data_IF_260375038343
#
_entry.id   IF_260375038343
#
_cell.length_a   1.000
_cell.length_b   1.000
_cell.length_c   1.000
_cell.angle_alpha   90.00
_cell.angle_beta   90.00
_cell.angle_gamma   90.00
#
_symmetry.space_group_name_H-M   'P 1'
#
loop_
_entity.id
_entity.type
_entity.pdbx_description
1 polymer ?
#
# COMPACT_ATOMS: atom_id res chain seq x y z
N UNK A 1 48.55 -3.52 -19.79
CA UNK A 1 47.14 -3.73 -19.05
C UNK A 1 46.39 -2.99 -18.45
N UNK A 2 45.42 -3.03 -18.97
CA UNK A 2 44.30 -2.03 -18.29
C UNK A 2 44.31 -2.59 -17.06
N UNK A 3 44.08 -1.57 -15.90
CA UNK A 3 44.00 -1.68 -14.14
C UNK A 3 42.38 -1.47 -14.43
N UNK A 4 41.80 -1.84 -13.90
CA UNK A 4 40.43 -1.82 -13.19
C UNK A 4 40.57 -0.94 -12.36
N UNK A 5 39.70 -0.09 -12.33
CA UNK A 5 39.77 0.78 -11.04
C UNK A 5 39.28 0.15 -9.60
N UNK A 6 39.80 0.52 -8.56
CA UNK A 6 39.18 -0.29 -7.29
C UNK A 6 37.79 0.27 -6.76
N UNK A 7 37.06 -1.16 -6.51
CA UNK A 7 36.28 -0.58 -5.92
C UNK A 7 35.65 0.39 -5.08
N UNK A 8 34.78 1.20 -4.74
CA UNK A 8 34.82 1.93 -3.74
C UNK A 8 33.82 1.44 -2.55
N UNK A 9 34.30 1.06 -1.78
CA UNK A 9 33.90 1.00 -1.01
C UNK A 9 32.27 1.66 -0.26
N UNK A 10 31.63 1.11 -0.82
CA UNK A 10 30.03 2.22 -0.40
C UNK A 10 29.83 2.12 0.75
N UNK A 11 29.21 3.15 1.46
CA UNK A 11 28.82 2.87 3.05
C UNK A 11 27.81 2.21 3.13
N UNK A 12 27.26 1.47 4.85
CA UNK A 12 26.62 0.89 4.65
C UNK A 12 25.10 1.38 4.08
N UNK A 13 23.80 0.66 3.58
CA UNK A 13 22.78 2.01 3.09
C UNK A 13 22.20 2.38 4.93
N UNK A 14 22.10 3.58 4.40
CA UNK A 14 21.19 4.27 5.90
C UNK A 14 19.87 3.65 6.54
N UNK A 15 19.16 3.30 7.11
CA UNK A 15 18.46 2.73 8.06
C UNK A 15 17.31 3.14 7.51
N UNK A 16 16.30 2.53 7.15
CA UNK A 16 14.83 3.18 6.45
C UNK A 16 14.38 3.01 7.83
N UNK A 17 12.98 4.06 7.53
CA UNK A 17 11.95 4.02 8.93
C UNK A 17 10.96 3.28 8.63
N UNK A 18 10.80 2.71 7.12
CA UNK A 18 9.82 1.94 6.68
C UNK A 18 10.88 0.38 7.17
N UNK A 19 9.93 -0.55 8.05
CA UNK A 19 10.54 -2.05 8.23
C UNK A 19 10.93 -2.92 6.69
N UNK A 20 12.04 -3.47 6.99
CA UNK A 20 12.82 -4.15 5.82
C UNK A 20 11.55 -5.69 5.71
N UNK A 21 10.28 -5.33 5.58
CA UNK A 21 9.26 -6.57 5.19
C UNK A 21 8.62 -6.03 4.02
N UNK A 22 8.26 -7.42 3.24
CA UNK A 22 6.65 -6.88 2.19
C UNK A 22 5.62 -8.12 2.54
N UNK A 23 4.72 -7.71 2.37
CA UNK A 23 3.53 -7.87 2.55
C UNK A 23 2.61 -8.08 1.80
N UNK A 24 2.13 -9.47 1.49
CA UNK A 24 0.93 -9.55 0.53
C UNK A 24 0.12 -10.73 0.79
N UNK A 25 -1.03 -10.34 0.38
CA UNK A 25 -2.35 -11.29 1.19
C UNK A 25 -2.71 -11.96 -0.13
N UNK A 26 -3.45 -13.14 0.00
CA UNK A 26 -4.53 -14.05 -0.87
C UNK A 26 -5.13 -15.24 -0.30
N UNK A 27 -5.65 -15.60 -1.31
CA UNK A 27 -6.87 -16.24 -0.89
C UNK A 27 -6.25 -17.86 -0.80
N UNK A 28 -4.94 -17.92 -1.62
CA UNK A 28 -4.04 -19.17 -1.21
C UNK A 28 -3.30 -19.44 0.33
N UNK A 29 -3.38 -20.36 0.86
CA UNK A 29 -2.80 -20.85 2.42
C UNK A 29 -1.18 -20.37 1.97
N UNK A 30 -0.53 -20.58 0.39
CA UNK A 30 0.65 -20.88 0.15
C UNK A 30 0.66 -20.23 -0.98
N UNK A 31 1.89 -19.06 -1.27
CA UNK A 31 2.75 -19.17 -2.66
C UNK A 31 2.63 -20.26 -3.64
N UNK A 32 2.56 -21.76 -3.20
CA UNK A 32 3.22 -22.51 -3.96
C UNK A 32 1.51 -23.11 -4.47
N UNK A 33 0.45 -22.55 -4.06
CA UNK A 33 -1.33 -22.97 -4.98
C UNK A 33 -1.54 -21.84 -5.53
N UNK A 34 -0.74 -21.01 -5.64
CA UNK A 34 -1.12 -19.81 -7.24
C UNK A 34 -1.38 -20.29 -8.53
N UNK A 35 -2.31 -19.48 -9.13
CA UNK A 35 -1.52 -20.25 -10.60
C UNK A 35 -0.51 -19.15 -11.11
N UNK A 36 -0.20 -20.06 -12.45
CA UNK A 36 1.35 -20.14 -12.89
C UNK A 36 1.62 -18.42 -12.98
N UNK A 37 0.97 -17.80 -13.84
CA UNK A 37 1.18 -16.42 -14.02
C UNK A 37 1.35 -15.56 -12.90
N UNK A 38 0.02 -15.90 -11.56
CA UNK A 38 1.00 -15.06 -10.56
C UNK A 38 2.09 -15.36 -9.87
N UNK A 39 2.39 -16.79 -9.95
CA UNK A 39 2.77 -17.27 -9.30
C UNK A 39 4.50 -16.93 -10.07
N UNK A 40 4.58 -16.80 -10.81
CA UNK A 40 6.09 -15.90 -12.06
C UNK A 40 5.70 -14.91 -12.00
N UNK A 41 4.92 -13.26 -11.45
CA UNK A 41 4.47 -12.38 -11.07
C UNK A 41 6.17 -12.04 -9.73
N UNK A 42 4.70 -13.00 -8.50
CA UNK A 42 5.43 -13.09 -7.18
C UNK A 42 7.28 -13.18 -7.22
N UNK A 43 7.74 -14.41 -7.72
CA UNK A 43 8.98 -14.58 -7.98
C UNK A 43 9.87 -13.67 -8.83
N UNK A 44 9.35 -12.91 -9.78
CA UNK A 44 9.95 -12.03 -10.53
C UNK A 44 10.35 -10.68 -9.48
N UNK A 45 9.08 -10.10 -9.03
CA UNK A 45 9.05 -9.58 -7.67
C UNK A 45 10.28 -9.48 -6.47
N UNK A 46 9.98 -10.60 -6.03
CA UNK A 46 10.87 -11.08 -4.78
C UNK A 46 12.26 -11.22 -5.35
N UNK A 47 12.82 -11.81 -6.48
CA UNK A 47 14.21 -11.66 -7.55
C UNK A 47 14.87 -10.25 -7.30
N UNK A 48 13.60 -9.17 -7.48
CA UNK A 48 14.41 -7.81 -7.50
C UNK A 48 14.71 -7.35 -5.74
N UNK A 49 14.55 -8.07 -4.87
CA UNK A 49 14.26 -6.93 -3.34
C UNK A 49 15.47 -8.02 -2.80
N UNK A 50 16.47 -7.21 -2.30
CA UNK A 50 17.63 -7.82 -2.20
C UNK A 50 16.99 -7.24 -0.23
N UNK A 51 16.91 -8.14 0.62
CA UNK A 51 16.79 -8.05 1.86
C UNK A 51 15.61 -7.24 2.41
N UNK A 52 14.30 -7.83 1.58
CA UNK A 52 13.10 -7.54 2.17
C UNK A 52 12.52 -9.13 2.78
N UNK A 53 12.28 -9.50 4.08
CA UNK A 53 11.69 -10.61 4.52
C UNK A 53 10.01 -10.80 3.88
N UNK A 54 9.67 -11.57 3.03
CA UNK A 54 8.03 -12.04 2.81
C UNK A 54 6.88 -12.16 3.79
N UNK A 55 6.35 -10.87 4.04
CA UNK A 55 5.09 -11.62 5.27
C UNK A 55 3.94 -12.04 4.31
N UNK A 56 4.03 -13.36 4.10
CA UNK A 56 2.76 -14.12 3.35
C UNK A 56 0.87 -14.64 4.19
N UNK A 57 0.19 -13.96 4.36
CA UNK A 57 -0.85 -13.94 4.68
C UNK A 57 -2.24 -14.33 4.00
N UNK A 58 -2.77 -15.53 4.40
CA UNK A 58 -4.22 -15.53 3.39
C UNK A 58 -5.30 -15.13 4.57
N UNK A 59 -6.44 -15.86 4.27
CA UNK A 59 -7.71 -15.41 5.02
C UNK A 59 -7.65 -15.07 6.57
N UNK A 60 -7.10 -16.99 6.66
CA UNK A 60 -7.31 -17.39 8.54
C UNK A 60 -5.71 -16.83 8.74
N UNK A 61 -5.10 -16.17 8.19
CA UNK A 61 -3.77 -15.85 9.30
C UNK A 61 -4.01 -14.54 9.34
N UNK A 62 -5.01 -13.98 8.53
CA UNK A 62 -5.24 -12.52 8.93
C UNK A 62 -6.49 -12.80 9.65
N UNK A 63 -7.44 -13.20 9.70
CA UNK A 63 -8.79 -13.50 10.70
C UNK A 63 -7.73 -13.79 12.00
N UNK A 64 -6.94 -14.56 12.74
CA UNK A 64 -6.02 -14.57 13.27
C UNK A 64 -5.74 -13.37 13.66
N UNK A 65 -4.36 -13.21 13.16
CA UNK A 65 -4.01 -11.50 13.15
C UNK A 65 -4.66 -10.56 13.86
N UNK A 66 -5.56 -10.21 13.24
CA UNK A 66 -7.60 -9.23 13.87
C UNK A 66 -7.56 -9.83 14.95
N UNK A 67 -8.00 -11.24 15.47
CA UNK A 67 -8.58 -11.41 16.86
C UNK A 67 -7.40 -11.25 17.92
N UNK A 68 -6.23 -11.07 17.49
CA UNK A 68 -4.84 -11.19 18.37
C UNK A 68 -4.82 -9.84 18.71
N UNK A 69 -5.27 -8.57 17.61
CA UNK A 69 -4.37 -7.50 17.48
C UNK A 69 -5.10 -6.21 17.58
N UNK A 70 -6.79 -6.36 17.03
CA UNK A 70 -8.09 -5.86 16.85
C UNK A 70 -8.88 -5.88 17.85
N UNK A 71 -9.03 -6.95 18.37
CA UNK A 71 -10.29 -7.55 18.38
C UNK A 71 -11.17 -8.08 18.10
N UNK A 72 -12.32 -8.85 19.01
CA UNK A 72 -13.42 -9.68 17.91
C UNK A 72 -14.40 -9.34 16.79
N UNK A 73 -14.90 -7.67 17.28
CA UNK A 73 -15.95 -6.90 16.46
C UNK A 73 -14.79 -6.57 15.27
N UNK A 74 -13.81 -6.29 15.22
CA UNK A 74 -13.09 -6.06 13.88
C UNK A 74 -12.86 -7.24 12.94
N UNK A 75 -12.27 -8.43 13.84
CA UNK A 75 -12.09 -9.85 13.40
C UNK A 75 -13.33 -10.29 12.10
N UNK A 76 -14.54 -9.98 13.09
CA UNK A 76 -16.33 -10.24 12.10
C UNK A 76 -16.15 -9.70 11.27
N UNK A 77 -15.42 -8.47 10.73
CA UNK A 77 -16.03 -7.61 9.62
C UNK A 77 -15.04 -8.26 8.59
N UNK A 78 -13.56 -9.45 8.51
CA UNK A 78 -13.13 -9.79 7.40
C UNK A 78 -13.78 -11.25 7.58
N UNK A 79 -14.59 -11.65 8.56
CA UNK A 79 -15.33 -13.10 8.73
C UNK A 79 -16.54 -13.15 8.06
N UNK A 80 -17.41 -11.53 7.64
CA UNK A 80 -18.47 -11.54 6.92
C UNK A 80 -18.48 -11.05 6.06
N UNK A 81 -16.95 -10.74 5.77
CA UNK A 81 -16.83 -10.16 3.96
C UNK A 81 -16.77 -10.98 2.77
N UNK A 82 -17.60 -11.07 1.50
CA UNK A 82 -17.46 -11.75 0.88
C UNK A 82 -16.40 -11.68 -0.21
N UNK A 83 -16.39 -11.07 -0.11
CA UNK A 83 -15.33 -10.28 -1.19
C UNK A 83 -13.92 -10.51 -0.90
N UNK A 84 -12.88 -11.29 -1.83
CA UNK A 84 -11.41 -11.48 -1.49
C UNK A 84 -10.90 -9.62 -1.36
N UNK A 85 -11.01 -8.92 -2.32
CA UNK A 85 -10.53 -7.60 -2.31
C UNK A 85 -10.60 -6.52 -0.80
N UNK A 86 -11.81 -6.94 -0.56
CA UNK A 86 -12.18 -6.37 0.53
C UNK A 86 -11.33 -6.61 1.95
N UNK A 87 -11.57 -7.99 2.22
CA UNK A 87 -10.82 -8.55 3.16
C UNK A 87 -9.18 -8.59 3.17
N UNK A 88 -8.71 -8.25 2.15
CA UNK A 88 -7.04 -7.85 1.45
C UNK A 88 -7.24 -6.51 2.18
N UNK A 89 -7.89 -5.67 1.94
CA UNK A 89 -7.75 -4.18 2.60
C UNK A 89 -8.09 -4.11 3.86
N UNK A 90 -8.76 -5.10 4.60
CA UNK A 90 -8.72 -4.91 5.86
C UNK A 90 -7.61 -5.53 6.50
N UNK A 91 -6.84 -6.88 6.22
CA UNK A 91 -5.51 -7.08 6.23
C UNK A 91 -4.52 -6.32 6.25
N UNK A 92 -4.40 -5.81 4.60
CA UNK A 92 -3.11 -5.33 4.33
C UNK A 92 -3.12 -3.69 5.71
N UNK A 93 -4.37 -3.07 5.68
CA UNK A 93 -4.10 -2.14 6.73
C UNK A 93 -3.96 -2.42 8.18
N UNK A 94 -4.61 -3.30 8.60
CA UNK A 94 -4.12 -4.16 9.88
C UNK A 94 -2.24 -4.15 10.22
N UNK A 95 -1.76 -4.92 9.30
CA UNK A 95 -0.29 -5.41 9.60
C UNK A 95 0.77 -4.08 9.08
N UNK A 96 0.05 -3.08 8.07
CA UNK A 96 0.89 -1.77 8.20
C UNK A 96 1.09 -0.90 9.24
N UNK A 97 -0.50 -0.84 9.94
CA UNK A 97 -0.88 -0.42 10.89
C UNK A 97 0.20 -0.39 11.85
N UNK A 98 0.47 -1.89 12.34
CA UNK A 98 0.89 -2.24 14.04
C UNK A 98 2.31 -2.81 13.39
N UNK A 99 2.90 -3.36 12.36
CA UNK A 99 4.26 -3.90 12.19
C UNK A 99 4.72 -3.13 10.97
N UNK A 100 4.29 -1.98 10.19
CA UNK A 100 4.82 -1.00 9.60
C UNK A 100 5.59 -1.83 7.89
N UNK A 101 6.22 -1.64 7.21
CA UNK A 101 6.47 -2.49 5.80
C UNK A 101 6.16 -2.11 4.47
N UNK A 102 5.99 -2.80 3.85
CA UNK A 102 5.70 -2.50 2.41
C UNK A 102 4.56 -3.43 1.89
N UNK A 103 3.54 -2.98 1.47
CA UNK A 103 2.47 -4.16 0.83
C UNK A 103 2.50 -4.26 -0.77
N UNK A 104 2.41 -4.99 -1.34
CA UNK A 104 1.78 -5.29 -3.01
C UNK A 104 0.87 -6.22 -2.93
N UNK A 105 -0.37 -5.94 -3.93
CA UNK A 105 -0.93 -6.91 -4.36
C UNK A 105 -0.45 -8.14 -5.01
N UNK A 106 -0.44 -9.10 -5.51
CA UNK A 106 -0.03 -10.37 -5.58
C UNK A 106 -0.41 -9.63 -7.62
N UNK A 107 -1.46 -9.25 -7.43
CA UNK A 107 -1.16 -8.97 -9.57
C UNK A 107 -0.16 -7.71 -9.92
N UNK A 108 0.38 -6.68 -9.01
CA UNK A 108 1.30 -5.74 -9.08
C UNK A 108 2.48 -6.45 -9.54
N UNK A 109 2.80 -5.81 -10.69
CA UNK A 109 4.56 -6.44 -11.17
C UNK A 109 5.15 -5.17 -11.46
N UNK A 110 6.63 -5.21 -10.38
CA UNK A 110 7.30 -3.92 -10.12
C UNK A 110 8.22 -3.88 -11.17
N UNK A 111 8.67 -2.18 -11.74
CA UNK A 111 9.41 -2.37 -12.73
C UNK A 111 10.75 -1.98 -12.14
N UNK A 112 11.14 -1.54 -10.88
CA UNK A 112 12.21 -1.22 -9.78
C UNK A 112 11.79 -2.11 -8.36
N UNK A 113 12.66 -2.41 -7.71
CA UNK A 113 12.93 -2.70 -6.54
C UNK A 113 11.89 -1.81 -5.34
N UNK A 114 11.05 -2.34 -4.64
CA UNK A 114 10.11 -1.47 -3.28
C UNK A 114 11.06 -0.39 -2.88
N UNK A 115 12.20 -0.74 -2.11
CA UNK A 115 12.82 0.25 -1.42
C UNK A 115 13.52 0.75 -2.47
N UNK A 116 13.81 1.09 -3.60
CA UNK A 116 13.56 2.71 -4.34
C UNK A 116 12.74 3.43 -4.42
N UNK A 117 11.33 2.60 -3.67
CA UNK A 117 10.39 3.62 -3.56
C UNK A 117 10.37 4.56 -2.44
N UNK A 118 11.36 4.85 -1.78
CA UNK A 118 11.18 5.13 -0.71
C UNK A 118 12.61 5.65 -0.08
N UNK A 119 12.92 6.62 0.92
CA UNK A 119 14.21 7.21 1.20
C UNK A 119 14.37 6.52 2.98
N UNK A 120 15.36 7.11 3.04
CA UNK A 120 15.64 7.32 4.94
C UNK A 120 14.31 7.85 5.79
N UNK A 121 13.74 8.99 5.53
CA UNK A 121 12.85 9.89 5.78
C UNK A 121 11.55 9.25 5.86
N UNK A 122 11.49 8.58 4.33
CA UNK A 122 9.92 8.21 3.97
C UNK A 122 9.61 7.61 5.83
N UNK A 123 8.06 8.04 5.73
CA UNK A 123 7.20 7.50 6.84
C UNK A 123 5.89 6.82 6.18
N UNK A 124 5.21 7.36 4.80
CA UNK A 124 4.36 6.82 4.09
C UNK A 124 4.55 6.93 2.77
N UNK A 125 4.44 6.06 1.82
CA UNK A 125 4.64 5.99 0.79
C UNK A 125 3.10 5.13 -0.23
N UNK A 126 2.72 5.77 -0.91
CA UNK A 126 1.73 5.00 -2.13
C UNK A 126 1.63 5.30 -3.79
N UNK A 127 0.96 5.38 -4.05
CA UNK A 127 0.17 5.74 -5.53
C UNK A 127 -1.15 6.65 -5.54
N UNK A 128 -1.46 7.25 -6.78
CA UNK A 128 -2.85 8.01 -6.63
C UNK A 128 -3.39 7.25 -8.10
N UNK A 129 -4.42 6.81 -7.93
CA UNK A 129 -5.23 6.39 -9.04
C UNK A 129 -5.62 7.31 -9.83
N UNK A 130 -6.17 6.64 -10.98
CA UNK A 130 -6.18 7.53 -12.24
C UNK A 130 -7.46 8.85 -12.15
N UNK A 131 -8.54 8.11 -11.26
CA UNK A 131 -9.63 8.54 -10.79
C UNK A 131 -9.24 9.73 -9.58
N UNK A 132 -8.63 9.49 -8.95
CA UNK A 132 -8.11 10.38 -8.18
C UNK A 132 -8.24 10.27 -6.29
N UNK A 133 -8.34 8.54 -6.15
CA UNK A 133 -8.24 7.98 -4.93
C UNK A 133 -6.74 7.65 -4.43
N UNK A 134 -6.84 6.84 -3.23
CA UNK A 134 -5.68 6.73 -3.32
C UNK A 134 -4.84 4.77 -3.28
N UNK A 135 -4.33 4.58 -4.44
CA UNK A 135 -4.21 3.28 -4.66
C UNK A 135 -3.82 2.77 -3.41
N UNK A 136 -4.29 1.41 -3.05
CA UNK A 136 -3.48 0.51 -1.67
C UNK A 136 -3.51 -0.59 -2.39
N UNK A 137 -3.03 -0.32 -3.71
CA UNK A 137 -2.13 -1.81 -3.97
C UNK A 137 -0.42 -2.35 -4.20
N UNK A 138 -0.23 -0.87 -3.84
CA UNK A 138 1.03 -0.18 -3.33
C UNK A 138 1.54 0.32 -2.03
N UNK A 139 1.86 0.29 -0.97
CA UNK A 139 1.78 0.95 -0.27
C UNK A 139 3.48 0.75 0.64
N UNK A 140 4.00 1.67 1.54
CA UNK A 140 4.90 1.70 2.30
C UNK A 140 4.84 2.34 3.74
N UNK A 141 4.68 1.87 4.91
CA UNK A 141 4.42 2.61 5.80
C UNK A 141 5.23 2.35 7.12
N UNK A 142 5.67 3.15 7.84
CA UNK A 142 6.08 3.40 9.38
C UNK A 142 5.15 2.32 10.50
N UNK A 143 5.92 1.66 11.24
CA UNK A 143 4.96 1.64 12.23
C UNK A 143 4.19 2.67 13.27
N UNK A 144 2.70 2.35 13.33
CA UNK A 144 2.08 3.57 13.62
C UNK A 144 2.12 4.50 13.29
N UNK A 145 2.08 4.07 11.67
CA UNK A 145 1.97 5.39 10.88
C UNK A 145 0.10 6.04 10.66
N UNK A 146 0.02 7.34 11.26
CA UNK A 146 -0.89 8.00 11.29
C UNK A 146 -2.15 7.70 10.16
N UNK A 147 -1.66 7.92 9.12
CA UNK A 147 -2.72 7.68 7.66
C UNK A 147 -3.23 5.84 7.65
N UNK A 148 -2.47 5.13 8.43
CA UNK A 148 -3.15 3.87 8.75
C UNK A 148 -3.92 3.40 9.70
N UNK A 149 -3.80 4.06 10.80
CA UNK A 149 -4.60 4.31 11.72
C UNK A 149 -5.57 5.21 11.63
N UNK A 150 -5.86 6.49 10.87
CA UNK A 150 -7.27 7.07 10.20
C UNK A 150 -7.88 5.86 9.15
N UNK A 151 -6.80 5.44 8.27
CA UNK A 151 -7.33 4.49 7.45
C UNK A 151 -8.09 2.83 7.99
N UNK A 152 -8.10 2.75 8.92
CA UNK A 152 -8.49 1.61 9.65
C UNK A 152 -9.46 2.37 10.64
N UNK A 153 -9.71 3.45 10.73
CA UNK A 153 -10.99 4.07 11.50
C UNK A 153 -12.09 4.12 10.28
N UNK A 154 -11.49 4.75 8.68
CA UNK A 154 -12.38 4.61 7.71
C UNK A 154 -12.91 3.39 7.45
N UNK A 155 -11.93 2.34 7.28
CA UNK A 155 -12.67 0.45 7.67
C UNK A 155 -13.66 0.42 8.30
N UNK A 156 -13.01 0.55 9.78
CA UNK A 156 -14.36 0.68 10.95
C UNK A 156 -15.74 1.44 10.27
N UNK A 157 -15.77 2.81 9.90
CA UNK A 157 -17.00 3.30 9.69
C UNK A 157 -17.13 2.73 8.30
N UNK A 158 -16.97 2.43 7.30
CA UNK A 158 -17.23 1.51 5.93
C UNK A 158 -18.63 0.26 6.55
N UNK A 159 -17.62 -0.54 6.98
CA UNK A 159 -18.81 -2.05 7.79
C UNK A 159 -20.06 -1.14 8.52
N UNK A 160 -20.05 -0.48 9.64
CA UNK A 160 -20.62 0.19 10.50
C UNK A 160 -22.02 0.71 9.70
N UNK A 161 -21.50 0.98 8.74
CA UNK A 161 -22.94 2.23 7.53
C UNK A 161 -22.22 3.47 8.42
N UNK A 162 -21.64 3.92 8.71
CA UNK A 162 -21.14 5.58 9.52
C UNK A 162 -20.51 6.09 8.55
N UNK A 163 -20.24 5.80 7.03
CA UNK A 163 -19.17 6.44 5.97
C UNK A 163 -19.80 5.61 4.68
N UNK A 164 -19.97 6.80 3.86
CA UNK A 164 -20.95 6.31 2.25
C UNK A 164 -19.75 5.54 1.64
N UNK A 165 -20.21 4.78 0.89
CA UNK A 165 -19.54 3.20 0.16
C UNK A 165 -19.17 4.25 -1.19
N UNK A 166 -19.78 5.32 -1.07
CA UNK A 166 -19.67 6.05 -2.69
C UNK A 166 -18.76 7.22 -2.35
N UNK A 167 -18.13 7.99 -2.82
CA UNK A 167 -17.26 9.07 -2.95
C UNK A 167 -18.06 10.35 -2.92
N UNK A 168 -17.72 11.22 -2.16
CA UNK A 168 -18.16 12.64 -2.50
C UNK A 168 -17.65 13.39 -3.38
N UNK A 169 -17.40 13.06 -4.60
CA UNK A 169 -16.97 14.31 -5.87
C UNK A 169 -16.66 15.19 -6.03
N UNK A 170 -17.07 16.34 -5.16
CA UNK A 170 -17.07 17.46 -5.24
C UNK A 170 -16.16 17.74 -3.58
N UNK A 171 -16.15 17.15 -2.39
CA UNK A 171 -14.87 16.65 -1.54
C UNK A 171 -13.71 16.34 -1.89
N UNK A 172 -14.15 14.97 -2.25
CA UNK A 172 -13.10 14.20 -1.71
C UNK A 172 -12.25 13.61 -3.48
N UNK A 173 -12.79 14.45 -4.34
CA UNK A 173 -12.00 14.71 -5.79
C UNK A 173 -11.63 13.18 -6.47
N UNK A 174 -12.85 12.37 -6.23
CA UNK A 174 -12.84 11.39 -6.87
C UNK A 174 -13.74 10.58 -7.38
N UNK A 175 -14.00 9.17 -8.18
CA UNK A 175 -15.19 9.09 -8.57
C UNK A 175 -15.15 7.07 -7.95
N UNK A 176 -14.11 6.64 -7.07
CA UNK A 176 -13.48 5.83 -6.74
C UNK A 176 -14.93 5.45 -5.72
N UNK A 177 -15.36 3.64 -6.28
CA UNK A 177 -16.15 3.06 -5.31
C UNK A 177 -15.62 1.89 -4.79
N UNK A 178 -14.66 1.98 -4.48
CA UNK A 178 -13.59 0.24 -3.95
C UNK A 178 -13.22 1.08 -2.54
N UNK A 179 -13.89 0.47 -1.55
CA UNK A 179 -13.25 0.19 -0.03
C UNK A 179 -11.99 0.88 0.16
N UNK A 180 -10.72 -0.05 -0.46
CA UNK A 180 -9.67 -0.04 -0.13
C UNK A 180 -8.72 1.37 -0.42
N UNK A 181 -9.15 2.39 -1.74
CA UNK A 181 -8.86 3.53 -2.12
C UNK A 181 -9.52 4.60 -1.95
N UNK A 182 -10.32 4.42 -1.22
CA UNK A 182 -11.52 5.40 -0.57
C UNK A 182 -11.28 5.71 0.46
N UNK A 183 -10.96 4.68 1.31
CA UNK A 183 -10.50 4.49 2.82
C UNK A 183 -9.63 5.17 3.30
N UNK A 184 -8.59 4.55 2.29
CA UNK A 184 -7.03 4.94 2.24
C UNK A 184 -7.32 7.06 1.98
N UNK A 185 -7.66 7.25 1.30
CA UNK A 185 -7.90 8.69 0.98
C UNK A 185 -8.22 9.79 2.03
N UNK A 186 -9.37 8.62 2.68
CA UNK A 186 -10.49 9.75 3.62
C UNK A 186 -9.04 9.82 4.87
N UNK A 187 -8.22 8.78 5.24
CA UNK A 187 -7.53 8.68 6.28
C UNK A 187 -6.40 9.45 5.66
N UNK A 188 -5.94 9.69 5.13
CA UNK A 188 -4.85 10.37 4.44
C UNK A 188 -5.28 12.18 4.34
N UNK A 189 -6.91 11.72 4.07
CA UNK A 189 -7.34 13.69 4.23
C UNK A 189 -7.48 13.91 5.35
N UNK A 190 -7.93 13.18 6.32
CA UNK A 190 -7.80 13.36 8.10
C UNK A 190 -6.58 14.01 8.18
N UNK A 191 -5.51 13.04 8.21
CA UNK A 191 -4.24 13.35 8.54
C UNK A 191 -3.61 14.59 8.17
N UNK A 192 -3.77 14.59 7.12
CA UNK A 192 -3.34 16.70 6.37
C UNK A 192 -3.95 17.44 6.82
N UNK A 193 -5.54 17.15 7.28
CA UNK A 193 -6.52 18.62 7.62
C UNK A 193 -5.66 18.84 9.00
N UNK A 194 -5.46 18.03 9.83
CA UNK A 194 -4.71 18.21 11.03
C UNK A 194 -3.12 18.28 10.87
N UNK A 195 -2.63 18.03 10.04
CA UNK A 195 -1.06 18.08 10.46
C UNK A 195 -0.45 18.81 9.85
N UNK A 196 -1.05 19.86 8.68
CA UNK A 196 -1.20 20.72 7.58
C UNK A 196 -1.79 21.39 7.15
N UNK A 197 -2.30 21.90 8.06
CA UNK A 197 -3.86 22.61 7.31
C UNK A 197 -3.55 23.73 6.23
N UNK A 198 -4.54 23.87 5.62
CA UNK A 198 -4.62 24.54 4.61
C UNK A 198 -3.83 24.24 3.14
N UNK A 199 -3.20 23.06 3.19
CA UNK A 199 -1.88 22.87 2.50
C UNK A 199 -3.01 21.60 1.27
N UNK A 200 -2.83 21.88 0.14
CA UNK A 200 -4.13 20.82 -0.83
C UNK A 200 -3.31 20.19 -1.59
N UNK A 201 -3.77 18.51 -0.82
CA UNK A 201 -3.47 17.49 -1.60
C UNK A 201 -3.25 17.25 -3.04
N UNK A 202 -4.52 18.00 -3.96
CA UNK A 202 -4.22 17.46 -5.18
C UNK A 202 -3.05 18.61 -6.04
N UNK A 203 -2.58 19.74 -5.07
CA UNK A 203 -1.31 20.53 -5.75
C UNK A 203 0.28 19.28 -5.55
N UNK A 204 -0.29 18.52 -4.18
CA UNK A 204 0.86 18.10 -3.98
C UNK A 204 1.51 16.72 -4.14
N UNK A 205 0.15 16.27 -4.89
CA UNK A 205 0.54 15.16 -5.45
C UNK A 205 1.11 15.31 -6.91
N UNK A 206 1.75 16.04 -7.28
CA UNK A 206 2.49 16.71 -8.41
C UNK A 206 4.45 16.43 -7.94
N UNK A 207 4.55 16.46 -6.64
CA UNK A 207 5.57 16.35 -5.90
C UNK A 207 6.05 15.32 -5.33
N UNK A 208 7.47 14.78 -5.69
CA UNK A 208 7.50 13.43 -5.75
C UNK A 208 7.74 13.11 -4.02
N UNK A 209 8.32 13.73 -3.31
CA UNK A 209 8.50 14.27 -1.64
C UNK A 209 8.52 15.26 -1.41
N UNK A 210 7.34 15.42 -0.07
CA UNK A 210 7.38 16.63 0.48
C UNK A 210 6.83 16.07 1.78
N UNK A 211 7.10 16.97 3.02
CA UNK A 211 6.19 16.90 4.46
C UNK A 211 5.17 17.69 5.08
N UNK A 212 4.60 16.89 5.99
CA UNK A 212 3.18 17.12 6.47
C UNK A 212 3.22 17.15 8.16
N UNK A 213 3.68 17.72 8.79
CA UNK A 213 3.74 17.62 10.51
C UNK A 213 5.15 16.90 10.40
N UNK A 214 4.73 15.39 10.81
CA UNK A 214 6.49 14.70 11.41
C UNK A 214 5.92 13.87 10.02
N UNK A 215 5.27 13.41 9.21
CA UNK A 215 5.25 12.92 8.10
C UNK A 215 5.96 13.25 6.69
N UNK A 216 6.36 12.30 6.57
CA UNK A 216 7.61 12.55 5.04
C UNK A 216 6.65 11.70 4.25
N UNK A 217 6.20 11.87 3.17
CA UNK A 217 5.39 11.66 2.21
C UNK A 217 6.31 11.19 0.76
N UNK A 218 5.58 10.35 0.33
CA UNK A 218 5.96 9.80 -1.10
C UNK A 218 5.28 9.06 -1.77
N UNK A 219 4.38 10.07 -3.16
CA UNK A 219 3.30 9.51 -3.95
C UNK A 219 4.00 9.40 -5.42
N UNK A 220 3.33 8.68 -5.58
CA UNK A 220 3.19 8.01 -7.64
C UNK A 220 1.86 8.28 -7.86
N UNK A 221 1.76 8.27 -9.37
CA UNK A 221 0.86 8.43 -10.14
C UNK A 221 0.41 7.33 -10.99
N UNK A 222 -1.18 6.78 -10.99
CA UNK A 222 -1.34 5.67 -11.67
C UNK A 222 -1.63 6.63 -12.73
N UNK A 223 -1.29 6.24 -14.26
CA UNK A 223 -1.38 6.82 -15.56
C UNK A 223 -1.56 5.81 -16.81
N UNK A 224 -2.65 6.45 -17.69
CA UNK A 224 -2.38 5.06 -18.89
C UNK A 224 -1.44 5.19 -19.45
N UNK A 225 -0.81 3.89 -19.76
CA UNK A 225 0.75 3.74 -20.74
C UNK A 225 0.11 4.68 -22.22
N UNK A 226 1.05 5.51 -22.38
CA UNK A 226 1.46 5.95 -23.77
C UNK A 226 1.94 4.87 -24.92
N UNK A 227 0.73 4.28 -25.43
CA UNK A 227 1.55 2.53 -26.01
C UNK A 227 1.27 3.28 -27.69
N UNK A 228 2.15 4.19 -27.62
CA UNK A 228 2.90 5.07 -29.17
C UNK A 228 3.66 3.75 -30.09
N UNK A 229 2.69 3.21 -31.21
CA UNK A 229 2.81 2.06 -32.02
C UNK A 229 4.42 2.87 -32.93
N UNK A 230 5.02 2.30 -32.35
CA UNK A 230 6.27 3.06 -33.76
C UNK A 230 6.80 1.54 -34.22
N UNK A 231 6.81 0.22 -33.80
CA UNK A 231 7.22 -1.06 -34.09
C UNK A 231 8.24 -1.54 -33.58
N UNK A 232 9.12 -0.91 -32.66
CA UNK A 232 10.19 -1.28 -31.85
C UNK A 232 9.46 -1.60 -30.91
N UNK A 233 9.41 -3.02 -30.56
CA UNK A 233 9.14 -3.65 -29.42
C UNK A 233 10.28 -3.60 -28.20
N UNK A 234 10.63 -2.53 -27.93
CA UNK A 234 11.43 -2.53 -26.32
C UNK A 234 10.85 -2.74 -25.53
N UNK A 235 10.94 -4.53 -24.75
CA UNK A 235 10.79 -4.91 -23.63
C UNK A 235 10.98 -3.95 -22.53
N UNK A 236 11.50 -2.81 -22.25
CA UNK A 236 11.75 -1.34 -21.45
C UNK A 236 11.11 -0.45 -21.60
N UNK A 237 9.89 -0.81 -22.69
CA UNK A 237 9.47 0.34 -22.57
C UNK A 237 7.80 0.16 -21.68
N UNK A 238 7.34 1.24 -21.05
CA UNK A 238 6.08 1.24 -20.58
C UNK A 238 5.18 0.06 -20.98
N UNK A 239 5.18 0.27 -22.22
CA UNK A 239 3.88 -0.79 -22.90
C UNK A 239 4.45 -1.65 -23.82
N UNK A 240 4.93 -2.95 -23.69
CA UNK A 240 5.21 -3.76 -24.62
C UNK A 240 3.63 -4.16 -25.61
N UNK A 241 4.07 -4.98 -26.39
CA UNK A 241 3.12 -4.97 -27.22
C UNK A 241 1.85 -5.76 -26.50
N UNK A 242 2.13 -6.79 -25.73
CA UNK A 242 1.31 -7.55 -25.24
C UNK A 242 0.47 -7.22 -24.32
N UNK A 243 0.71 -5.63 -23.59
CA UNK A 243 -0.52 -4.83 -23.09
C UNK A 243 -0.50 -3.81 -23.98
N UNK A 244 -0.36 -3.28 -24.92
CA UNK A 244 -0.91 -2.57 -25.89
C UNK A 244 -1.78 -3.36 -26.96
N UNK A 245 -1.88 -4.37 -27.27
CA UNK A 245 -3.09 -5.68 -27.64
C UNK A 245 -3.83 -6.05 -26.70
N UNK A 246 -3.64 -6.07 -25.20
CA UNK A 246 -4.69 -6.14 -24.25
C UNK A 246 -6.01 -5.86 -24.67
N UNK A 247 -6.92 -7.09 -24.52
CA UNK A 247 -8.41 -6.32 -24.04
C UNK A 247 -8.86 -6.28 -22.81
N UNK A 248 -7.95 -6.28 -21.85
CA UNK A 248 -8.25 -6.31 -20.50
C UNK A 248 -7.83 -4.68 -20.47
N UNK A 249 -9.15 -3.77 -19.56
CA UNK A 249 -8.71 -2.56 -19.31
C UNK A 249 -7.34 -2.14 -18.64
N UNK A 250 -7.82 -2.71 -17.40
CA UNK A 250 -6.92 -2.33 -16.40
C UNK A 250 -4.98 -3.07 -16.58
N UNK A 251 -5.05 -3.62 -17.27
CA UNK A 251 -3.72 -3.76 -18.46
C UNK A 251 -2.94 -2.37 -18.88
N UNK A 252 -3.36 -1.13 -19.04
CA UNK A 252 -3.67 -0.26 -19.91
C UNK A 252 -2.89 1.00 -18.83
N UNK A 253 -2.82 0.46 -17.88
CA UNK A 253 -2.18 1.79 -16.79
C UNK A 253 -0.92 1.25 -16.14
N UNK A 254 0.18 2.24 -15.92
CA UNK A 254 1.53 2.14 -15.24
C UNK A 254 1.32 2.62 -14.07
N UNK A 255 2.44 2.91 -12.99
CA UNK A 255 2.75 3.72 -11.96
C UNK A 255 4.04 4.41 -11.98
N UNK A 256 3.71 5.61 -12.31
CA UNK A 256 4.39 6.74 -12.61
C UNK A 256 5.50 7.66 -11.33
N UNK A 257 6.63 8.19 -11.48
CA UNK A 257 7.02 9.04 -10.90
C UNK A 257 6.69 10.18 -11.22
N UNK A 258 6.16 11.09 -9.99
CA UNK A 258 5.14 12.38 -10.83
C UNK A 258 6.33 13.12 -11.09
N UNK A 259 6.04 13.42 -12.46
CA UNK A 259 6.51 14.69 -13.06
C UNK A 259 5.84 15.42 -13.59
N UNK A 260 6.11 16.87 -13.55
CA UNK A 260 5.22 18.29 -14.25
C UNK A 260 5.45 17.44 -16.34
N UNK A 261 6.20 17.39 -16.15
CA UNK A 261 7.17 17.15 -17.40
C UNK A 261 6.35 16.19 -18.49
N UNK A 262 5.43 16.14 -19.16
CA UNK A 262 4.85 14.66 -19.80
C UNK A 262 6.03 14.12 -20.50
N UNK A 263 6.55 14.70 -21.19
CA UNK A 263 8.20 14.14 -22.14
C UNK A 263 8.80 13.34 -21.47
N UNK A 264 8.93 13.12 -20.13
CA UNK A 264 9.91 12.34 -18.90
C UNK A 264 9.55 11.27 -17.81
N UNK A 265 8.45 10.76 -18.54
CA UNK A 265 7.96 9.78 -17.83
C UNK A 265 8.39 8.53 -17.07
N UNK A 266 8.41 8.48 -15.80
CA UNK A 266 9.38 7.34 -15.41
C UNK A 266 8.17 6.46 -14.32
N UNK A 267 8.14 5.16 -15.31
CA UNK A 267 7.17 4.02 -14.49
C UNK A 267 8.63 3.55 -13.77
N UNK A 268 7.66 3.06 -12.61
CA UNK A 268 8.11 2.50 -11.22
C UNK A 268 7.38 0.82 -11.24
N UNK A 269 6.26 0.90 -11.70
CA UNK A 269 5.64 -0.40 -11.72
C UNK A 269 4.67 -0.37 -12.85
N UNK A 270 3.38 -1.47 -12.40
CA UNK A 270 2.31 -1.87 -13.02
C UNK A 270 1.96 -2.24 -11.85
N UNK A 271 0.18 -1.66 -12.22
CA UNK A 271 -0.69 -2.53 -11.00
C UNK A 271 -1.40 -3.78 -11.55
N UNK A 272 -1.37 -3.97 -12.51
CA UNK A 272 -1.36 -5.83 -13.23
C UNK A 272 0.12 -5.92 -13.87
N UNK A 273 0.22 -7.29 -13.37
CA UNK A 273 1.26 -7.84 -14.53
C UNK A 273 1.02 -8.20 -15.71
N UNK A 274 1.65 -8.49 -16.37
CA UNK A 274 1.63 -8.33 -18.08
C UNK A 274 0.57 -9.42 -18.63
N UNK A 275 0.55 -10.78 -18.10
CA UNK A 275 -0.43 -11.77 -18.66
C UNK A 275 -1.85 -11.65 -17.92
N UNK A 276 -1.88 -10.65 -17.10
CA UNK A 276 -3.31 -10.51 -16.46
C UNK A 276 -4.47 -10.08 -17.60
N UNK A 277 -5.43 -10.84 -17.51
CA UNK A 277 -6.76 -10.62 -18.49
C UNK A 277 -8.04 -10.52 -17.38
N UNK A 278 -8.00 -10.54 -16.43
CA UNK A 278 -8.69 -10.26 -15.83
C UNK A 278 -8.85 -9.26 -14.16
N UNK A 279 -9.90 -8.78 -13.55
CA UNK A 279 -9.64 -8.08 -12.61
C UNK A 279 -9.18 -9.20 -11.51
N UNK A 280 -7.86 -8.85 -11.05
CA UNK A 280 -7.48 -9.81 -10.27
C UNK A 280 -6.45 -11.36 -10.90
N UNK A 281 -6.78 -11.03 -11.83
CA UNK A 281 -5.87 -11.59 -12.20
C UNK A 281 -5.70 -13.24 -12.26
N UNK A 282 -6.75 -14.13 -11.83
CA UNK A 282 -7.11 -15.37 -11.23
C UNK A 282 -6.60 -15.61 -9.86
N UNK A 283 -5.99 -14.42 -9.01
CA UNK A 283 -5.23 -14.79 -7.43
C UNK A 283 -6.34 -14.67 -6.52
N UNK A 284 -7.43 -14.73 -6.75
CA UNK A 284 -8.10 -15.05 -5.85
C UNK A 284 -9.06 -13.74 -4.97
N UNK A 285 -8.33 -12.67 -5.41
CA UNK A 285 -9.09 -11.61 -4.93
C UNK A 285 -10.18 -10.61 -5.46
N UNK A 286 -10.75 -11.37 -6.72
CA UNK A 286 -12.03 -10.62 -7.04
C UNK A 286 -13.40 -11.39 -7.06
N UNK A 287 -12.76 -12.89 -6.71
CA UNK A 287 -13.84 -14.06 -6.31
C UNK A 287 -14.89 -13.29 -5.14
N UNK A 288 -16.25 -13.74 -5.39
CA UNK A 288 -17.30 -13.89 -4.58
C UNK A 288 -17.97 -15.07 -3.64
N UNK A 289 -17.38 -15.02 -2.38
CA UNK A 289 -17.49 -16.39 -2.18
C UNK A 289 -18.64 -16.34 -1.45
N UNK A 290 -19.34 -17.66 -1.68
CA UNK A 290 -20.64 -17.98 -0.59
C UNK A 290 -20.15 -17.88 1.00
N UNK A 291 -20.77 -16.74 1.87
CA UNK A 291 -20.12 -16.76 3.37
C UNK A 291 -20.43 -18.28 3.26
N UNK A 292 -19.45 -18.57 4.65
CA UNK A 292 -19.80 -19.85 5.77
C UNK A 292 -20.33 -19.60 6.81
N UNK A 293 -21.93 -19.74 6.33
CA UNK A 293 -22.69 -19.71 7.15
C UNK A 293 -22.51 -18.29 8.52
N UNK A 294 -23.20 -17.29 8.59
CA UNK A 294 -23.10 -16.38 9.72
C UNK A 294 -23.17 -17.28 11.35
N UNK A 295 -22.37 -16.93 11.93
CA UNK A 295 -22.68 -17.58 13.31
C UNK A 295 -23.06 -15.93 14.00
N UNK A 296 -23.99 -16.53 14.97
CA UNK A 296 -24.50 -15.01 15.56
C UNK A 296 -23.20 -13.87 16.14
N UNK A 297 -23.61 -12.83 16.05
CA UNK A 297 -22.18 -11.95 16.80
C UNK A 297 -22.52 -12.14 18.62
N UNK A 298 -21.46 -12.70 19.07
CA UNK A 298 -21.13 -12.49 20.68
C UNK A 298 -21.66 -10.79 21.02
N UNK A 299 -22.71 -10.60 21.83
CA UNK A 299 -22.95 -9.26 22.60
C UNK A 299 -22.01 -9.10 23.63
N UNK A 300 -20.70 -8.50 23.10
CA UNK A 300 -19.42 -8.62 24.20
C UNK A 300 -19.19 -6.84 24.10
N UNK A 301 -19.11 -6.04 25.17
CA UNK A 301 -19.69 -5.19 25.39
C UNK A 301 -17.92 -3.98 25.28
N UNK A 302 -18.16 -2.43 24.48
CA UNK A 302 -17.53 -1.80 24.06
C UNK A 302 -16.23 -1.51 24.72
N UNK A 303 -15.10 -1.51 24.50
CA UNK A 303 -14.23 -0.48 24.41
C UNK A 303 -13.27 -0.53 23.32
N UNK A 304 -13.04 0.69 22.61
CA UNK A 304 -12.18 1.28 21.29
C UNK A 304 -10.68 0.99 21.16
N UNK A 305 -10.31 -0.22 21.02
CA UNK A 305 -8.25 0.02 20.92
C UNK A 305 -8.03 1.11 19.81
N UNK A 306 -8.80 1.61 19.54
CA UNK A 306 -8.42 2.97 18.54
C UNK A 306 -8.14 4.04 18.57
N UNK A 307 -8.54 4.61 20.22
CA UNK A 307 -8.42 5.85 21.09
C UNK A 307 -7.83 5.50 21.99
N UNK A 308 -6.00 5.70 22.09
CA UNK A 308 -5.59 6.23 23.02
C UNK A 308 -3.56 5.82 22.31
N UNK A 309 -3.09 6.76 21.59
CA UNK A 309 -1.63 6.42 22.39
C UNK A 309 -1.37 7.09 23.87
N UNK A 310 -1.47 6.32 24.79
CA UNK A 310 -0.18 6.54 26.09
C UNK A 310 0.81 6.60 26.02
N UNK A 311 0.88 8.09 25.09
CA UNK A 311 2.61 9.02 25.30
C UNK A 311 3.39 8.52 27.05
N UNK A 312 3.32 7.55 27.34
CA UNK A 312 4.36 7.61 29.18
C UNK A 312 5.59 8.46 28.60
N UNK A 313 4.69 9.74 29.04
CA UNK A 313 6.03 10.67 30.29
C UNK A 313 6.15 10.43 31.42
N UNK A 314 7.23 9.51 31.22
CA UNK A 314 7.62 9.06 32.46
C UNK A 314 9.54 9.01 31.43
N UNK A 315 10.20 9.65 32.12
CA UNK A 315 11.59 10.01 32.44
C UNK A 315 12.02 11.70 33.37
N UNK A 316 12.08 11.52 34.08
CA UNK A 316 12.30 12.71 34.70
C UNK A 316 13.65 12.86 34.43
N UNK A 317 13.71 14.52 34.37
CA UNK A 317 14.34 15.31 35.05
C UNK A 317 16.09 14.36 36.08
N UNK A 318 17.23 14.76 35.08
CA UNK A 318 18.31 14.74 35.55
C UNK A 318 19.17 15.76 35.51
N UNK A 319 19.03 16.44 36.24
CA UNK A 319 20.10 18.19 36.61
C UNK A 319 21.68 17.51 36.67
N UNK A 320 22.00 17.58 36.23
CA UNK A 320 23.43 17.67 36.98
C UNK A 320 24.30 18.90 36.65
N UNK A 321 24.97 19.10 38.25
CA UNK A 321 25.57 20.27 38.24
C UNK A 321 26.94 20.25 38.60
N UNK A 322 27.49 21.32 38.05
CA UNK A 322 29.04 21.10 37.78
C UNK A 322 29.99 21.22 38.75
N UNK A 323 30.49 20.50 39.25
CA UNK A 323 31.55 20.54 40.36
C UNK A 323 32.63 19.24 39.97
N UNK A 324 33.65 19.39 39.64
CA UNK A 324 34.82 18.76 40.37
C UNK A 324 35.43 17.44 39.45
N UNK A 325 36.57 17.81 38.84
CA UNK A 325 37.17 16.67 37.73
C UNK A 325 37.21 16.79 36.37
#
# INVERSE_FOLDING_TARGET
GLQLPASTTEAPPAKLRIPRQVIMTSKQASPAHLVPAVKANLEKNLQMESGLELRWLDDSMCLDYLKEHFGAKFAQRLENEPRGSYRGDLCRAAVLFREGGFYIDLDVQLKVPLTRLVDSNTTFMTAFTVDGAVLNAVVAAEPRNEIMAETLRELRRWYDGDASHEADEEKEKTQSQWMGPLTMLRGLRVVMERSCPGVSLEMQRQVASWECGTQHFRFYDERDLACDYTGDADPNSECPPSRANSEFPGSRFGIFEPNPQWDKRVLVAWPRFEACDDWGCKGGGWDEGANPKSAEPPKGTEEDLLDSPKISKDDSDGSANPKDL
#
